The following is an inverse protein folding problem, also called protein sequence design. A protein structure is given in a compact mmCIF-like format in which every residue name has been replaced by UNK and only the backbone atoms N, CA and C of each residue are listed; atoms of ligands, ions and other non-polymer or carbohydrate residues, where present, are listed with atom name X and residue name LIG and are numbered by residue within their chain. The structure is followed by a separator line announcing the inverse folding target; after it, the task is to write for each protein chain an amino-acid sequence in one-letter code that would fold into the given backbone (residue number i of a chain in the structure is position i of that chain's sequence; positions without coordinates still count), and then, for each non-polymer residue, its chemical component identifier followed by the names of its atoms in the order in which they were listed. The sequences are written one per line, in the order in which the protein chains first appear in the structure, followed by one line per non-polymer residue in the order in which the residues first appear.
data_IF_837761079618
#
_entry.id   IF_837761079618
#
_cell.length_a   1.000
_cell.length_b   1.000
_cell.length_c   1.000
_cell.angle_alpha   90.00
_cell.angle_beta   90.00
_cell.angle_gamma   90.00
#
_symmetry.space_group_name_H-M   'P 1'
#
loop_
_entity.id
_entity.type
_entity.pdbx_description
1 polymer ?
#
# COMPACT_ATOMS: atom_id res chain seq x y z
N UNK A 1 1.24 11.71 -3.34
CA UNK A 1 0.46 10.80 -4.33
C UNK A 1 -0.14 11.27 -5.49
N UNK A 2 0.50 10.57 -6.95
CA UNK A 2 -0.33 11.33 -7.91
C UNK A 2 -0.66 10.23 -8.53
N UNK A 3 -2.46 10.88 -9.15
CA UNK A 3 -3.20 10.21 -9.80
C UNK A 3 -3.13 11.06 -11.28
N UNK A 4 -3.41 10.35 -12.36
CA UNK A 4 -3.63 10.70 -13.28
C UNK A 4 -4.96 10.73 -13.97
N UNK A 5 -5.76 12.19 -13.71
CA UNK A 5 -7.14 12.10 -13.96
C UNK A 5 -7.22 12.65 -15.52
N UNK A 6 -7.74 11.83 -16.29
CA UNK A 6 -7.70 11.67 -18.04
C UNK A 6 -8.91 13.04 -18.06
N UNK A 7 -8.53 14.24 -18.56
CA UNK A 7 -9.57 14.62 -18.90
C UNK A 7 -9.37 14.67 -20.75
N UNK A 8 -10.32 15.07 -21.95
CA UNK A 8 -10.52 14.97 -23.29
C UNK A 8 -9.12 16.05 -23.65
N UNK A 9 -8.57 16.14 -22.97
CA UNK A 9 -7.28 17.00 -23.83
C UNK A 9 -5.84 16.12 -24.02
N UNK A 10 -5.31 16.06 -24.83
CA UNK A 10 -4.49 14.95 -25.26
C UNK A 10 -3.42 15.11 -24.15
N UNK A 11 -3.30 15.35 -22.75
CA UNK A 11 -2.23 15.10 -22.08
C UNK A 11 -2.53 14.70 -20.45
N UNK A 12 -1.39 13.85 -19.99
CA UNK A 12 -1.81 13.88 -18.51
C UNK A 12 -1.53 15.08 -17.41
N UNK A 13 -2.67 15.11 -16.86
CA UNK A 13 -2.32 16.00 -15.71
C UNK A 13 -1.97 15.55 -14.37
N UNK A 14 -0.77 16.18 -13.99
CA UNK A 14 -0.55 15.65 -12.76
C UNK A 14 -1.41 16.59 -11.49
N UNK A 15 -2.07 15.65 -10.79
CA UNK A 15 -2.97 16.23 -9.57
C UNK A 15 -1.98 15.32 -8.02
N UNK A 16 -1.55 16.06 -7.16
CA UNK A 16 -1.04 16.20 -6.02
C UNK A 16 -1.98 16.56 -4.91
N UNK A 17 -2.08 15.68 -4.04
CA UNK A 17 -2.59 15.81 -2.63
C UNK A 17 -3.51 14.74 -2.51
N UNK A 18 -3.95 14.32 -1.24
CA UNK A 18 -4.65 13.22 -0.45
C UNK A 18 -6.37 13.32 -0.16
N UNK A 19 -6.75 14.72 -0.91
CA UNK A 19 -8.14 15.09 -0.78
C UNK A 19 -8.44 16.30 -1.64
N UNK A 20 -9.95 16.41 -2.68
CA UNK A 20 -9.82 17.19 -3.14
C UNK A 20 -9.54 18.45 -2.85
N UNK A 21 -9.61 19.13 -2.06
CA UNK A 21 -8.93 20.41 -1.77
C UNK A 21 -7.91 20.70 -1.21
N UNK A 22 -6.92 19.53 -1.32
CA UNK A 22 -5.30 19.62 -1.73
C UNK A 22 -4.45 19.51 -2.61
N UNK A 23 -5.78 18.40 -3.85
CA UNK A 23 -5.69 19.10 -5.27
C UNK A 23 -6.45 20.14 -5.73
N UNK A 24 -7.07 20.97 -5.46
CA UNK A 24 -7.55 22.51 -5.79
C UNK A 24 -6.62 23.31 -5.40
N UNK A 25 -5.62 22.85 -4.07
CA UNK A 25 -4.99 24.32 -3.41
C UNK A 25 -3.46 23.83 -4.80
N UNK A 26 -3.22 22.53 -4.77
CA UNK A 26 -1.76 22.36 -5.50
C UNK A 26 -1.99 22.81 -6.76
N UNK A 27 -3.35 23.18 -7.79
CA UNK A 27 -3.31 23.15 -9.32
C UNK A 27 -3.22 24.77 -8.51
N UNK A 28 -3.93 25.75 -8.06
CA UNK A 28 -3.91 26.96 -7.87
C UNK A 28 -2.48 27.81 -7.81
N UNK A 29 -2.13 26.63 -7.12
CA UNK A 29 -0.39 26.83 -6.82
C UNK A 29 0.44 26.87 -7.41
N UNK A 30 0.61 26.11 -8.31
CA UNK A 30 1.48 25.03 -9.19
C UNK A 30 1.44 25.07 -10.92
N UNK A 31 -0.51 25.71 -11.07
CA UNK A 31 -0.78 25.17 -12.22
C UNK A 31 -0.37 25.83 -13.40
N UNK A 32 0.67 26.68 -13.23
CA UNK A 32 1.76 27.61 -14.49
C UNK A 32 2.93 26.45 -14.11
N UNK A 33 3.56 25.79 -13.86
CA UNK A 33 4.56 25.27 -13.82
C UNK A 33 4.39 23.66 -14.39
N UNK A 34 5.70 23.51 -15.63
CA UNK A 34 5.64 21.94 -16.55
C UNK A 34 5.36 20.77 -15.70
N UNK A 35 4.69 19.99 -15.85
CA UNK A 35 4.36 18.74 -14.82
C UNK A 35 5.24 18.20 -14.91
N UNK A 36 6.23 17.88 -15.12
CA UNK A 36 7.34 17.14 -14.78
C UNK A 36 8.30 18.09 -13.80
N UNK A 37 8.39 19.12 -13.52
CA UNK A 37 8.73 20.08 -12.62
C UNK A 37 7.92 19.96 -11.77
N UNK A 38 7.09 19.82 -11.48
CA UNK A 38 6.32 19.86 -10.10
C UNK A 38 6.16 18.59 -10.09
N UNK A 39 6.66 17.36 -10.15
CA UNK A 39 6.67 15.85 -10.13
C UNK A 39 7.84 16.18 -9.26
N UNK A 40 9.09 16.31 -10.11
CA UNK A 40 10.39 16.09 -9.78
C UNK A 40 10.34 17.46 -8.34
N UNK A 41 9.78 18.14 -8.30
CA UNK A 41 9.59 19.28 -6.68
C UNK A 41 8.91 18.42 -5.47
N UNK A 42 8.16 17.48 -5.88
CA UNK A 42 6.77 17.39 -5.34
C UNK A 42 7.45 15.64 -4.68
N UNK A 43 8.20 14.84 -5.61
CA UNK A 43 9.25 13.82 -5.32
C UNK A 43 10.15 14.09 -4.72
N UNK A 44 11.04 14.77 -4.52
CA UNK A 44 12.16 15.00 -3.49
C UNK A 44 11.80 15.69 -2.16
N UNK A 45 10.52 16.39 -2.61
CA UNK A 45 9.92 17.27 -0.72
C UNK A 45 9.50 15.82 -0.37
N UNK A 46 8.74 14.70 -0.77
CA UNK A 46 8.34 13.40 0.07
C UNK A 46 9.69 12.57 0.28
N UNK A 47 10.30 12.43 -1.00
CA UNK A 47 11.58 11.67 -0.73
C UNK A 47 12.33 11.36 1.30
N UNK A 48 12.76 12.87 0.79
CA UNK A 48 12.95 12.86 2.26
C UNK A 48 12.47 12.42 4.06
N UNK A 49 11.10 12.35 3.56
CA UNK A 49 10.42 12.06 4.67
C UNK A 49 9.89 10.56 4.56
N UNK A 50 10.60 9.41 3.29
CA UNK A 50 10.06 8.10 3.35
C UNK A 50 11.81 7.15 3.02
N UNK A 51 12.59 7.73 3.81
CA UNK A 51 13.36 7.22 4.61
C UNK A 51 13.41 6.27 5.61
N UNK A 52 13.90 4.93 5.85
CA UNK A 52 13.82 4.41 7.38
C UNK A 52 14.60 4.92 8.59
N UNK A 53 15.35 5.99 7.98
CA UNK A 53 15.46 6.69 9.27
C UNK A 53 14.93 7.81 9.65
N UNK A 54 13.98 8.61 8.15
CA UNK A 54 13.16 9.69 8.53
C UNK A 54 12.62 10.33 10.05
N UNK A 55 12.61 11.23 10.37
CA UNK A 55 11.73 11.75 11.62
C UNK A 55 10.27 11.30 11.28
N UNK A 56 9.86 11.54 12.22
CA UNK A 56 8.14 11.26 12.27
C UNK A 56 7.49 12.57 11.91
N UNK A 57 6.99 12.47 10.63
CA UNK A 57 6.09 13.48 9.48
C UNK A 57 4.85 12.55 9.22
N UNK A 58 3.90 14.13 9.36
CA UNK A 58 2.31 13.23 9.49
C UNK A 58 2.18 12.30 7.59
N UNK A 59 2.82 13.13 7.03
CA UNK A 59 2.88 12.27 5.49
C UNK A 59 3.39 10.88 5.50
N UNK A 60 4.38 10.70 6.15
CA UNK A 60 4.45 9.04 6.97
C UNK A 60 3.47 7.87 7.22
N UNK A 61 1.82 8.77 7.91
CA UNK A 61 1.09 8.01 8.71
C UNK A 61 0.00 7.76 7.02
N UNK A 62 0.42 8.61 6.13
CA UNK A 62 -0.38 8.20 4.94
C UNK A 62 -0.04 7.28 4.18
N UNK A 63 -1.09 6.16 4.12
CA UNK A 63 -1.10 4.94 3.07
C UNK A 63 0.25 4.00 4.14
N UNK A 64 0.34 4.09 5.44
CA UNK A 64 0.97 3.13 5.89
C UNK A 64 1.17 1.74 5.33
N UNK A 65 0.32 0.86 5.03
CA UNK A 65 0.38 -0.34 4.46
C UNK A 65 0.99 -0.42 2.78
N UNK A 66 0.89 0.78 1.92
CA UNK A 66 1.50 0.66 1.01
C UNK A 66 3.21 1.13 1.03
N UNK A 67 3.20 1.67 2.22
CA UNK A 67 4.73 1.80 2.47
C UNK A 67 5.16 0.48 3.03
N UNK A 68 4.72 -0.37 3.86
CA UNK A 68 4.91 -1.82 4.40
C UNK A 68 5.09 -2.65 3.03
N UNK A 69 4.18 -2.57 1.92
CA UNK A 69 4.72 -2.88 1.03
C UNK A 69 5.89 -2.68 0.23
N UNK A 70 6.18 -1.01 0.19
CA UNK A 70 7.54 -0.87 -0.62
C UNK A 70 8.49 -1.46 0.19
N UNK A 71 8.43 -1.44 1.88
CA UNK A 71 9.73 -2.06 2.73
C UNK A 71 10.35 -3.83 1.96
N UNK A 72 9.21 -4.45 1.81
CA UNK A 72 8.56 -5.82 1.64
C UNK A 72 9.03 -6.06 0.07
N UNK A 73 9.29 -4.58 -1.51
CA UNK A 73 9.17 -4.80 -2.31
C UNK A 73 10.95 -4.40 -2.56
N UNK A 74 11.57 -4.01 -1.33
CA UNK A 74 12.89 -3.77 -1.08
C UNK A 74 13.34 -4.73 -0.61
N UNK A 75 12.97 -5.25 -0.03
CA UNK A 75 13.80 -6.48 1.37
C UNK A 75 12.68 -7.76 1.37
N UNK A 76 12.33 -8.45 0.43
CA UNK A 76 11.42 -9.57 0.57
C UNK A 76 11.89 -10.94 1.04
N UNK A 77 13.07 -10.99 1.02
CA UNK A 77 14.10 -11.85 2.23
C UNK A 77 13.24 -11.71 3.72
N UNK A 78 12.94 -10.86 4.28
CA UNK A 78 12.73 -10.15 5.49
C UNK A 78 11.25 -11.45 6.01
N UNK A 79 10.36 -11.14 4.67
CA UNK A 79 9.12 -12.70 4.68
C UNK A 79 9.47 -13.38 3.88
N UNK A 80 10.53 -14.31 3.54
CA UNK A 80 11.25 -15.24 3.20
C UNK A 80 10.39 -15.69 1.64
N UNK A 81 10.83 -14.08 1.25
CA UNK A 81 10.23 -14.51 -0.22
C UNK A 81 11.74 -13.65 -1.55
N UNK A 82 11.60 -14.18 -2.15
CA UNK A 82 12.58 -14.21 -3.48
C UNK A 82 12.44 -12.62 -3.87
N UNK A 83 10.98 -12.33 -4.03
CA UNK A 83 10.59 -11.53 -4.85
C UNK A 83 9.29 -10.83 -4.43
N UNK A 84 8.55 -10.02 -4.34
CA UNK A 84 7.61 -8.83 -4.14
C UNK A 84 7.08 -8.05 -4.92
N UNK A 85 6.11 -7.58 -5.67
CA UNK A 85 5.56 -6.72 -6.60
C UNK A 85 4.17 -6.29 -6.28
N UNK A 86 3.77 -5.35 -6.74
CA UNK A 86 2.61 -4.44 -6.52
C UNK A 86 1.43 -5.39 -7.07
N UNK A 87 0.34 -5.64 -6.17
CA UNK A 87 -0.58 -6.21 -7.13
C UNK A 87 -2.14 -5.32 -6.96
N UNK A 88 -3.06 -5.35 -7.49
CA UNK A 88 -4.28 -4.66 -7.55
C UNK A 88 -5.04 -5.31 -6.30
N UNK A 89 -5.77 -4.15 -5.27
CA UNK A 89 -6.83 -4.73 -4.64
C UNK A 89 -8.41 -5.43 -4.93
N UNK A 90 -8.97 -6.29 -4.68
CA UNK A 90 -10.28 -7.11 -4.51
C UNK A 90 -10.99 -5.81 -4.68
N UNK A 91 -10.81 -4.07 -3.94
CA UNK A 91 -12.08 -3.17 -4.29
C UNK A 91 -10.70 -1.92 -4.25
N UNK A 92 -11.00 -1.07 -5.20
CA UNK A 92 -10.26 0.44 -5.98
C UNK A 92 -10.60 1.35 -4.39
N UNK A 93 -9.05 1.84 -3.87
CA UNK A 93 -9.20 2.45 -2.73
C UNK A 93 -9.48 4.03 -2.71
N UNK A 94 -10.52 4.35 -2.21
CA UNK A 94 -11.28 5.81 -3.20
C UNK A 94 -10.37 6.97 -2.32
N UNK A 95 -9.94 6.73 -1.29
CA UNK A 95 -9.20 7.52 -0.17
C UNK A 95 -8.01 7.38 0.46
N UNK A 96 -6.91 7.87 0.32
CA UNK A 96 -5.61 7.96 0.57
C UNK A 96 -5.25 7.97 2.30
N UNK A 97 -6.15 8.15 2.95
CA UNK A 97 -6.38 8.70 4.33
C UNK A 97 -6.70 7.45 5.24
N UNK A 98 -7.81 6.35 4.34
CA UNK A 98 -8.28 5.53 4.88
C UNK A 98 -7.45 4.07 5.30
N UNK A 99 -7.47 3.81 6.21
CA UNK A 99 -6.40 2.85 6.17
C UNK A 99 -7.09 1.54 5.88
N UNK A 100 -6.22 0.98 4.37
CA UNK A 100 -6.94 -0.15 3.82
C UNK A 100 -5.59 -0.91 3.48
N UNK A 101 -5.77 -2.60 3.73
CA UNK A 101 -4.88 -3.46 3.42
C UNK A 101 -4.12 -3.24 2.37
N UNK A 102 -3.33 -3.73 1.75
CA UNK A 102 -2.76 -3.71 0.21
C UNK A 102 -2.11 -5.13 -0.48
N UNK A 103 -2.47 -5.23 -1.15
CA UNK A 103 -1.97 -6.30 -2.03
C UNK A 103 -0.70 -6.15 -3.02
N UNK A 104 0.20 -7.27 -3.04
CA UNK A 104 1.12 -7.87 -3.69
C UNK A 104 1.08 -9.26 -4.19
N UNK A 105 2.33 -9.74 -4.71
CA UNK A 105 2.58 -11.23 -5.87
C UNK A 105 3.48 -11.37 -5.13
N UNK A 106 3.93 -12.05 -4.13
CA UNK A 106 5.27 -12.50 -3.63
C UNK A 106 5.56 -14.27 -4.28
N UNK A 107 6.71 -14.38 -4.15
CA UNK A 107 7.63 -15.47 -5.21
C UNK A 107 8.67 -16.15 -3.98
N UNK A 108 7.97 -17.14 -3.54
CA UNK A 108 8.73 -17.90 -2.53
C UNK A 108 10.74 -18.29 -2.95
N UNK A 109 10.91 -18.70 -1.94
CA UNK A 109 12.17 -19.12 -2.80
C UNK A 109 12.21 -20.32 -3.76
N UNK A 110 11.60 -21.09 -3.48
CA UNK A 110 11.42 -22.43 -3.90
C UNK A 110 10.53 -22.20 -5.73
N UNK A 111 10.32 -20.98 -5.80
CA UNK A 111 9.34 -20.62 -7.13
C UNK A 111 8.10 -20.39 -6.71
N UNK A 112 7.30 -20.90 -5.72
CA UNK A 112 5.84 -21.11 -5.11
C UNK A 112 5.31 -19.41 -5.42
N UNK A 113 4.29 -18.93 -6.28
CA UNK A 113 3.68 -17.58 -5.92
C UNK A 113 3.02 -17.89 -4.67
N UNK A 114 2.56 -16.40 -4.29
CA UNK A 114 1.83 -15.88 -2.70
C UNK A 114 1.33 -14.96 -3.04
N UNK A 115 -0.19 -14.60 -2.52
CA UNK A 115 -0.71 -13.08 -2.88
C UNK A 115 -0.53 -12.65 -1.39
N UNK A 116 0.33 -11.85 -1.11
CA UNK A 116 0.89 -10.63 0.24
C UNK A 116 -0.13 -9.98 0.16
N UNK A 117 -0.68 -9.96 1.27
CA UNK A 117 -1.44 -9.11 2.38
C UNK A 117 -0.86 -7.82 3.07
N UNK A 118 -0.46 -6.74 2.98
CA UNK A 118 -0.18 -5.93 3.86
C UNK A 118 -0.83 -5.14 4.67
N UNK A 119 -0.96 -5.10 5.70
CA UNK A 119 -1.79 -4.29 6.80
C UNK A 119 -0.90 -3.34 7.85
N UNK A 120 -1.74 -2.66 8.72
CA UNK A 120 -0.72 -1.74 9.48
C UNK A 120 -2.19 -1.13 10.92
N UNK A 121 -1.78 -1.74 11.73
CA UNK A 121 -2.55 -1.43 13.44
C UNK A 121 -3.12 -2.70 13.22
N UNK A 122 -3.93 -2.04 14.45
CA UNK A 122 -5.18 -3.31 14.39
C UNK A 122 -6.37 -3.04 13.95
N UNK A 123 -6.64 -3.62 12.65
CA UNK A 123 -7.74 -3.41 11.39
C UNK A 123 -8.63 -4.79 11.96
N UNK A 124 -9.90 -4.07 11.99
CA UNK A 124 -11.09 -5.35 12.02
C UNK A 124 -11.70 -6.02 10.83
N UNK A 125 -11.18 -4.86 9.87
CA UNK A 125 -11.80 -5.33 8.35
C UNK A 125 -10.61 -6.29 7.31
N UNK A 126 -9.86 -6.87 8.00
CA UNK A 126 -8.42 -7.32 7.92
C UNK A 126 -8.84 -8.72 7.63
N UNK A 127 -9.43 -9.32 8.05
CA UNK A 127 -10.33 -10.95 7.77
C UNK A 127 -10.92 -10.92 7.04
N UNK A 128 -12.13 -9.55 6.30
CA UNK A 128 -13.42 -10.07 5.52
C UNK A 128 -12.06 -9.28 4.27
N UNK A 129 -11.27 -8.77 3.97
CA UNK A 129 -10.43 -7.89 3.21
C UNK A 129 -9.43 -9.49 2.64
N UNK A 130 -9.12 -10.36 3.38
CA UNK A 130 -8.40 -11.68 3.48
C UNK A 130 -8.93 -12.15 2.49
N UNK A 131 -10.41 -12.82 3.03
CA UNK A 131 -11.40 -13.56 2.28
C UNK A 131 -11.67 -13.25 0.66
N UNK A 132 -11.94 -11.70 0.83
CA UNK A 132 -12.16 -11.13 -0.94
C UNK A 132 -11.03 -11.26 -1.60
N UNK A 133 -9.89 -11.02 -1.08
CA UNK A 133 -8.64 -12.04 -1.51
C UNK A 133 -8.28 -13.06 -2.03
N UNK A 134 -8.85 -13.94 -1.03
CA UNK A 134 -9.06 -15.25 -1.41
C UNK A 134 -9.60 -15.69 -2.72
N UNK A 135 -10.63 -14.96 -3.03
CA UNK A 135 -12.00 -15.38 -3.95
C UNK A 135 -11.47 -14.63 -5.16
N UNK A 136 -10.48 -13.66 -5.03
CA UNK A 136 -10.25 -13.38 -6.08
C UNK A 136 -8.98 -13.79 -6.63
N UNK A 137 -7.88 -14.32 -6.29
CA UNK A 137 -6.74 -15.09 -6.22
C UNK A 137 -6.62 -16.99 -6.15
N UNK A 138 -6.32 -17.50 -6.75
CA UNK A 138 -5.98 -19.01 -6.51
C UNK A 138 -4.60 -19.22 -5.42
N UNK A 139 -3.47 -18.84 -5.84
CA UNK A 139 -2.60 -18.39 -5.11
C UNK A 139 -2.62 -18.48 -3.22
N UNK A 140 -1.77 -19.39 -2.68
CA UNK A 140 -1.96 -18.78 -1.25
C UNK A 140 -1.89 -17.94 -0.78
N UNK A 141 -2.48 -17.28 0.59
CA UNK A 141 -2.50 -15.81 1.32
C UNK A 141 -1.53 -15.41 2.04
N UNK A 142 -0.69 -14.71 2.33
CA UNK A 142 0.40 -14.85 3.32
C UNK A 142 -0.21 -13.08 3.68
N UNK A 143 -0.51 -13.27 5.19
CA UNK A 143 -1.16 -11.97 5.50
C UNK A 143 0.16 -11.28 6.37
N UNK A 144 0.97 -10.06 5.93
CA UNK A 144 1.89 -8.96 6.76
C UNK A 144 1.78 -8.11 7.37
N UNK A 145 1.67 -8.36 9.13
CA UNK A 145 1.63 -6.83 9.66
C UNK A 145 2.40 -7.15 10.30
N UNK A 146 3.26 -5.91 11.20
CA UNK A 146 3.91 -5.35 12.13
C UNK A 146 3.63 -6.53 13.61
N UNK A 147 5.05 -6.71 14.07
CA UNK A 147 4.77 -7.76 14.89
C UNK A 147 3.48 -7.39 16.62
N UNK A 148 3.74 -5.65 16.84
CA UNK A 148 3.23 -5.13 17.71
C UNK A 148 1.63 -4.92 16.99
N UNK A 149 1.41 -5.19 16.07
CA UNK A 149 0.01 -5.20 15.48
C UNK A 149 -0.49 -6.16 15.28
N UNK A 150 -0.13 -7.46 15.73
CA UNK A 150 -0.50 -9.32 15.71
C UNK A 150 -1.09 -9.45 16.70
N UNK A 151 -2.19 -8.81 17.34
CA UNK A 151 -3.14 -9.02 18.53
C UNK A 151 -3.59 -10.69 18.93
N UNK A 152 -4.05 -10.92 19.71
CA UNK A 152 -4.80 -12.47 19.85
C UNK A 152 -6.09 -12.70 18.22
N UNK A 153 -7.02 -11.75 18.65
CA UNK A 153 -8.24 -11.36 18.34
C UNK A 153 -7.50 -11.49 16.66
N UNK A 154 -7.16 -10.82 16.36
CA UNK A 154 -6.50 -11.18 14.99
C UNK A 154 -6.41 -12.39 14.07
N UNK A 155 -5.41 -12.93 14.91
CA UNK A 155 -4.94 -14.27 14.71
C UNK A 155 -6.01 -15.42 15.15
N UNK A 156 -6.87 -15.26 15.90
CA UNK A 156 -7.85 -16.12 16.35
C UNK A 156 -9.15 -15.97 14.78
N UNK A 157 -9.03 -14.69 14.17
CA UNK A 157 -10.20 -14.00 13.34
C UNK A 157 -9.82 -15.00 11.99
N UNK A 158 -8.49 -14.49 11.50
CA UNK A 158 -7.72 -15.44 10.57
C UNK A 158 -7.91 -16.67 10.10
N UNK A 159 -7.62 -17.69 11.83
CA UNK A 159 -7.76 -19.27 11.67
C UNK A 159 -9.19 -19.37 11.30
N UNK A 160 -10.33 -18.29 11.37
CA UNK A 160 -11.53 -18.92 11.02
C UNK A 160 -11.81 -18.98 9.27
N UNK A 161 -10.78 -18.07 8.63
CA UNK A 161 -11.13 -18.73 7.17
C UNK A 161 -11.29 -19.67 7.07
N UNK A 162 -12.36 -19.84 5.72
CA UNK A 162 -12.22 -21.38 5.15
C UNK A 162 -10.95 -21.97 4.67
N UNK A 163 -10.21 -21.01 3.88
CA UNK A 163 -8.63 -21.34 3.67
C UNK A 163 -7.99 -20.54 4.58
N UNK A 164 -6.89 -21.99 5.09
CA UNK A 164 -5.79 -21.04 5.87
C UNK A 164 -4.67 -19.98 5.51
N UNK A 165 -4.68 -19.19 6.10
CA UNK A 165 -3.27 -18.16 5.65
C UNK A 165 -2.07 -18.30 6.43
N UNK A 166 -0.90 -17.92 6.23
CA UNK A 166 0.14 -17.92 6.62
C UNK A 166 -0.08 -16.37 7.20
N UNK A 167 0.66 -16.08 8.44
CA UNK A 167 0.79 -14.91 9.21
C UNK A 167 2.19 -14.66 9.34
N UNK A 168 2.76 -13.57 8.93
CA UNK A 168 4.11 -13.06 9.03
C UNK A 168 4.36 -11.71 9.46
N UNK A 169 5.60 -11.79 10.20
CA UNK A 169 5.72 -10.25 11.03
C UNK A 169 6.82 -10.15 10.83
N UNK A 170 6.77 -8.39 10.99
CA UNK A 170 7.94 -7.66 10.41
C UNK A 170 8.18 -6.46 11.53
#
# INVERSE_FOLDING_TARGET
VAAAAGRPFDGVQLEVGVGVNDREAFRLVHGEIPTAEALATVVESVARFRTADAPQHPLNRLGQERYLRWELEQDPASIGMATVVPAEPPLPRPNLKDPVPCVAIGVDSDGTERVVVCSMGVDIDLVGFVADVQAMHEAPVVVVVRERDLVPITRNLLDLLATPVDVRTV
#
